data_IF_876258597521
#
_entry.id   IF_876258597521
#
_cell.length_a   1.000
_cell.length_b   1.000
_cell.length_c   1.000
_cell.angle_alpha   90.00
_cell.angle_beta   90.00
_cell.angle_gamma   90.00
#
_symmetry.space_group_name_H-M   'P 1'
#
loop_
_entity.id
_entity.type
_entity.pdbx_description
1 polymer ?
#
# COMPACT_ATOMS: atom_id res chain seq x y z
N UNK A 1 -1.90 22.83 -28.57
CA UNK A 1 -1.73 23.25 -30.02
C UNK A 1 -0.75 24.38 -29.77
N UNK A 2 0.03 24.81 -30.84
CA UNK A 2 1.14 25.42 -30.57
C UNK A 2 2.60 25.40 -29.72
N UNK A 3 3.14 23.81 -29.76
CA UNK A 3 4.13 23.60 -29.49
C UNK A 3 4.89 23.72 -30.70
N UNK A 4 6.54 23.78 -30.33
CA UNK A 4 7.87 23.01 -31.54
C UNK A 4 7.63 21.84 -32.25
N UNK A 5 7.73 21.86 -33.72
CA UNK A 5 7.44 20.35 -34.00
C UNK A 5 7.58 18.68 -33.50
N UNK A 6 9.15 19.03 -32.63
CA UNK A 6 9.66 18.47 -32.43
C UNK A 6 9.16 17.74 -31.07
N UNK A 7 8.34 18.53 -29.77
CA UNK A 7 7.67 18.85 -28.95
C UNK A 7 6.67 18.12 -29.41
N UNK A 8 5.75 18.42 -30.03
CA UNK A 8 4.72 17.95 -30.54
C UNK A 8 4.59 16.29 -31.10
N UNK A 9 5.61 16.06 -31.63
CA UNK A 9 5.62 14.60 -32.46
C UNK A 9 6.43 13.58 -30.90
N UNK A 10 7.16 14.02 -29.96
CA UNK A 10 7.08 13.84 -28.40
C UNK A 10 6.00 13.13 -28.15
N UNK A 11 4.70 14.67 -28.36
CA UNK A 11 3.86 14.60 -26.98
C UNK A 11 2.51 13.44 -27.92
N UNK A 12 2.42 13.61 -29.06
CA UNK A 12 2.16 12.39 -29.99
C UNK A 12 2.65 10.74 -29.71
N UNK A 13 4.03 10.60 -29.71
CA UNK A 13 4.40 9.48 -29.43
C UNK A 13 4.00 9.05 -28.31
N UNK A 14 3.99 10.07 -27.10
CA UNK A 14 3.77 9.66 -25.60
C UNK A 14 2.59 9.29 -25.45
N UNK A 15 1.14 10.11 -26.02
CA UNK A 15 -0.19 9.82 -26.06
C UNK A 15 0.06 8.56 -26.81
N UNK A 16 -0.05 7.93 -28.07
CA UNK A 16 -0.19 7.03 -28.41
C UNK A 16 0.03 5.72 -27.46
N UNK A 17 1.56 5.95 -27.11
CA UNK A 17 2.30 4.62 -26.41
C UNK A 17 1.32 4.30 -25.50
N UNK A 18 0.46 5.70 -24.35
CA UNK A 18 0.00 5.48 -23.24
C UNK A 18 -1.33 4.75 -23.46
N UNK A 19 -1.93 5.01 -24.40
CA UNK A 19 -3.35 4.75 -25.13
C UNK A 19 -2.99 3.48 -25.39
N UNK A 20 -2.22 2.44 -25.85
CA UNK A 20 -1.64 1.50 -26.37
C UNK A 20 -1.61 0.84 -25.24
N UNK A 21 -0.88 0.93 -23.92
CA UNK A 21 -0.57 0.27 -23.27
C UNK A 21 -1.46 0.69 -21.80
N UNK A 22 -2.76 1.09 -22.41
CA UNK A 22 -4.00 1.04 -21.05
C UNK A 22 -4.84 0.54 -21.94
N UNK A 23 -4.81 -0.55 -23.19
CA UNK A 23 -5.81 -0.85 -23.93
C UNK A 23 -6.64 -1.44 -23.05
N UNK A 24 -8.18 -1.10 -23.18
CA UNK A 24 -9.24 -2.05 -22.45
C UNK A 24 -9.30 -3.39 -22.74
N UNK A 25 -9.40 -4.08 -21.84
CA UNK A 25 -9.19 -5.58 -21.70
C UNK A 25 -11.26 -5.89 -22.53
N UNK A 26 -11.40 -5.75 -23.83
CA UNK A 26 -12.87 -5.80 -23.88
C UNK A 26 -12.61 -7.08 -25.03
N UNK A 27 -13.52 -8.40 -25.25
CA UNK A 27 -13.46 -9.07 -25.79
C UNK A 27 -12.42 -10.57 -25.27
N UNK A 28 -12.17 -11.27 -26.11
CA UNK A 28 -11.38 -12.42 -26.04
C UNK A 28 -9.95 -12.42 -26.96
N UNK A 29 -9.52 -11.03 -27.15
CA UNK A 29 -8.70 -10.63 -28.17
C UNK A 29 -7.78 -9.18 -27.65
N UNK A 30 -6.84 -8.83 -28.45
CA UNK A 30 -6.08 -7.53 -27.93
C UNK A 30 -7.32 -6.26 -28.05
N UNK A 31 -7.65 -5.94 -26.84
CA UNK A 31 -9.04 -4.74 -27.26
C UNK A 31 -8.64 -3.21 -27.59
N UNK A 32 -9.41 -2.26 -27.83
CA UNK A 32 -9.35 -1.03 -28.45
C UNK A 32 -7.89 -0.13 -27.68
N UNK A 33 -7.44 0.44 -27.80
CA UNK A 33 -6.59 1.41 -26.86
C UNK A 33 -7.36 2.38 -26.50
N UNK A 34 -6.81 3.11 -25.60
CA UNK A 34 -8.01 3.78 -24.58
C UNK A 34 -7.03 5.37 -24.21
N UNK A 35 -7.51 5.87 -25.45
CA UNK A 35 -7.04 8.07 -25.76
C UNK A 35 -7.38 8.01 -24.46
N UNK A 36 -8.54 7.83 -23.72
CA UNK A 36 -8.90 9.06 -22.78
C UNK A 36 -8.02 8.53 -21.13
N UNK A 37 -6.77 7.41 -21.48
CA UNK A 37 -5.51 7.03 -20.50
C UNK A 37 -4.87 8.63 -20.09
N UNK A 38 -5.01 9.50 -20.96
CA UNK A 38 -4.23 10.37 -20.88
C UNK A 38 -4.93 11.64 -20.14
N UNK A 39 -5.87 11.74 -19.66
CA UNK A 39 -6.87 12.30 -19.12
C UNK A 39 -7.04 11.69 -17.77
N UNK A 40 -7.50 10.57 -17.62
CA UNK A 40 -7.34 9.58 -16.50
C UNK A 40 -6.21 9.34 -15.45
N UNK A 41 -5.37 9.24 -16.15
CA UNK A 41 -4.07 8.84 -15.56
C UNK A 41 -3.53 9.82 -14.36
N UNK A 42 -3.53 11.42 -14.92
CA UNK A 42 -3.14 11.99 -14.06
C UNK A 42 -4.45 12.38 -13.15
N UNK A 43 -5.58 12.50 -13.04
CA UNK A 43 -6.66 12.68 -12.86
C UNK A 43 -6.44 11.59 -10.98
N UNK A 44 -6.57 10.10 -11.80
CA UNK A 44 -6.40 8.97 -10.54
C UNK A 44 -4.75 9.61 -9.77
N UNK A 45 -3.90 9.62 -10.40
CA UNK A 45 -2.63 9.95 -9.78
C UNK A 45 -2.78 11.23 -8.63
N UNK A 46 -3.59 12.20 -9.16
CA UNK A 46 -3.46 13.43 -8.06
C UNK A 46 -4.61 13.08 -7.01
N UNK A 47 -5.47 12.52 -7.54
CA UNK A 47 -6.91 11.70 -6.79
C UNK A 47 -6.32 10.55 -5.25
N UNK A 48 -4.89 9.58 -5.89
CA UNK A 48 -4.05 8.68 -4.96
C UNK A 48 -3.84 9.30 -3.90
N UNK A 49 -2.42 11.01 -4.62
CA UNK A 49 -1.93 11.42 -3.46
C UNK A 49 -2.85 12.50 -2.54
N UNK A 50 -3.97 12.72 -3.16
CA UNK A 50 -4.82 14.11 -2.43
C UNK A 50 -5.42 13.01 -1.42
N UNK A 51 -5.90 11.93 -1.28
CA UNK A 51 -6.32 10.79 -0.31
C UNK A 51 -5.20 10.24 0.40
N UNK A 52 -3.80 10.28 0.59
CA UNK A 52 -2.72 10.28 0.85
C UNK A 52 -2.01 11.11 1.62
N UNK A 53 -2.73 12.36 1.23
CA UNK A 53 -2.14 13.45 2.30
C UNK A 53 -3.44 13.28 3.39
N UNK A 54 -4.73 13.31 2.93
CA UNK A 54 -6.16 13.29 3.94
C UNK A 54 -5.62 12.07 4.84
N UNK A 55 -5.05 10.95 4.84
CA UNK A 55 -5.22 10.05 5.40
C UNK A 55 -3.84 10.42 6.30
N UNK A 56 -2.73 10.95 5.75
CA UNK A 56 -2.05 11.61 6.74
C UNK A 56 -2.21 12.50 7.80
N UNK A 57 -2.99 13.62 7.66
CA UNK A 57 -3.81 14.30 8.48
C UNK A 57 -4.31 13.80 9.41
N UNK A 58 -4.89 12.79 9.26
CA UNK A 58 -5.85 11.69 10.25
C UNK A 58 -4.52 11.47 10.99
N UNK A 59 -3.50 10.86 10.83
CA UNK A 59 -2.84 10.00 11.20
C UNK A 59 -2.05 10.93 12.02
N UNK A 60 -1.92 12.41 12.00
CA UNK A 60 -1.23 13.15 12.69
C UNK A 60 -1.52 13.71 14.20
N UNK A 61 -3.41 14.08 13.38
CA UNK A 61 -3.93 14.43 14.60
C UNK A 61 -4.49 13.53 15.38
N UNK A 62 -4.20 12.14 15.59
CA UNK A 62 -4.17 10.93 16.83
C UNK A 62 -2.77 10.66 17.20
N UNK A 63 -2.86 11.16 18.63
CA UNK A 63 -1.36 10.82 19.10
C UNK A 63 -1.35 9.55 20.00
N UNK A 64 -2.37 8.98 20.04
CA UNK A 64 -1.92 7.15 20.49
C UNK A 64 -1.60 6.56 18.68
N UNK A 65 -1.43 6.83 17.83
CA UNK A 65 -0.88 6.33 16.61
C UNK A 65 0.79 6.26 16.98
N UNK A 66 0.94 7.18 17.49
CA UNK A 66 2.39 7.26 18.02
C UNK A 66 3.46 5.96 19.07
N UNK A 67 2.19 5.11 19.45
CA UNK A 67 2.55 3.82 20.05
C UNK A 67 2.81 2.59 19.37
N UNK A 68 2.19 2.71 18.02
CA UNK A 68 1.63 1.99 17.02
C UNK A 68 3.18 1.61 15.84
N UNK A 69 3.88 2.84 16.31
CA UNK A 69 5.25 3.43 15.64
C UNK A 69 6.62 2.12 16.00
N UNK A 70 6.88 1.55 14.94
CA UNK A 70 8.16 0.21 14.68
C UNK A 70 9.71 0.91 14.58
N UNK A 71 10.46 0.08 14.93
CA UNK A 71 11.88 0.46 14.62
C UNK A 71 12.16 0.85 13.45
N UNK A 72 12.04 -0.16 12.31
CA UNK A 72 11.75 0.43 10.83
C UNK A 72 11.02 1.49 10.71
N UNK A 73 10.06 2.11 11.53
CA UNK A 73 9.09 3.21 11.09
C UNK A 73 7.84 2.75 10.16
N UNK A 74 6.69 3.76 10.45
CA UNK A 74 5.60 3.29 9.49
C UNK A 74 5.30 3.88 7.75
N UNK A 75 4.53 3.06 6.88
CA UNK A 75 4.98 3.90 5.90
C UNK A 75 3.48 3.77 5.53
N UNK A 76 2.53 4.29 4.73
CA UNK A 76 1.54 4.35 4.15
C UNK A 76 1.37 4.35 3.17
N UNK A 77 0.72 2.94 1.69
CA UNK A 77 1.06 3.62 0.60
C UNK A 77 -0.20 3.10 0.34
N UNK A 78 -0.32 3.54 -1.38
CA UNK A 78 -2.27 3.81 -1.89
C UNK A 78 -1.49 3.66 -3.62
N UNK A 79 -2.32 2.41 -4.16
CA UNK A 79 -1.88 2.58 -5.86
C UNK A 79 -3.02 3.01 -6.56
N UNK A 80 -2.56 2.98 -7.66
CA UNK A 80 -3.50 3.39 -8.66
C UNK A 80 -4.27 2.71 -8.85
N UNK A 81 -6.08 2.60 -9.53
CA UNK A 81 -7.04 1.61 -9.70
C UNK A 81 -6.60 0.79 -10.95
N UNK A 82 -6.62 -0.20 -10.71
CA UNK A 82 -6.54 -1.27 -12.20
C UNK A 82 -7.39 -0.73 -13.64
N UNK A 83 -6.76 -0.62 -14.78
CA UNK A 83 -5.40 -1.29 -15.16
C UNK A 83 -3.90 -0.21 -15.26
N UNK A 84 -4.27 0.48 -14.14
CA UNK A 84 -2.83 1.47 -14.45
C UNK A 84 -2.06 1.37 -13.32
N UNK A 85 -2.01 0.71 -12.08
CA UNK A 85 -1.20 -0.21 -11.13
C UNK A 85 -1.16 -1.45 -11.68
N UNK A 86 0.60 -1.04 -12.35
CA UNK A 86 1.18 -2.51 -13.07
C UNK A 86 2.32 -3.01 -11.44
N UNK A 87 3.07 -1.90 -11.63
CA UNK A 87 4.34 -1.80 -10.80
C UNK A 87 4.34 -0.96 -9.57
N UNK A 88 5.29 -0.89 -8.64
CA UNK A 88 5.76 -0.05 -7.63
C UNK A 88 5.66 1.35 -8.04
N UNK A 89 6.34 1.78 -9.47
CA UNK A 89 6.01 3.38 -9.83
C UNK A 89 4.87 3.76 -9.68
N UNK A 90 3.73 3.08 -9.79
CA UNK A 90 2.27 3.11 -9.84
C UNK A 90 1.29 2.98 -8.55
N UNK A 91 2.53 2.96 -7.52
CA UNK A 91 2.05 3.10 -5.86
C UNK A 91 3.02 4.49 -5.14
N UNK A 92 2.10 5.37 -5.18
CA UNK A 92 2.52 6.01 -3.93
C UNK A 92 2.67 5.68 -2.59
N UNK A 93 3.60 6.06 -1.99
CA UNK A 93 4.27 5.77 -0.47
C UNK A 93 5.06 7.35 0.30
N UNK A 94 5.29 7.40 1.10
CA UNK A 94 5.71 8.49 2.26
C UNK A 94 7.14 8.54 2.02
N UNK A 95 8.07 9.09 0.81
CA UNK A 95 9.47 9.15 1.11
C UNK A 95 9.91 10.03 2.55
N UNK A 96 10.70 8.83 3.11
CA UNK A 96 11.59 8.84 4.45
C UNK A 96 10.57 8.23 5.70
N UNK A 97 9.44 7.75 5.07
CA UNK A 97 8.61 7.19 6.13
C UNK A 97 7.89 7.74 6.90
N UNK A 98 6.92 7.30 7.82
CA UNK A 98 5.77 8.16 8.98
C UNK A 98 6.89 7.74 10.30
N UNK A 99 6.98 9.13 11.13
CA UNK A 99 7.80 8.86 11.99
C UNK A 99 7.39 9.17 13.61
N UNK A 100 7.94 8.99 14.80
CA UNK A 100 7.43 9.49 15.73
C UNK A 100 8.35 10.42 16.27
N UNK A 101 7.31 11.73 16.46
CA UNK A 101 8.49 12.51 16.79
C UNK A 101 7.39 13.49 18.22
N UNK A 102 8.42 12.95 19.35
CA UNK A 102 7.50 13.01 20.56
C UNK A 102 6.90 12.16 21.06
N UNK A 103 5.25 12.57 21.10
CA UNK A 103 4.22 11.85 21.28
C UNK A 103 2.62 11.67 20.35
N UNK A 104 3.81 12.12 19.08
CA UNK A 104 2.83 12.14 17.78
C UNK A 104 3.62 10.62 16.82
N UNK A 105 2.66 11.27 15.53
CA UNK A 105 3.76 10.64 14.10
C UNK A 105 3.75 12.11 13.06
N UNK A 106 4.41 12.34 12.08
CA UNK A 106 5.08 13.02 11.44
C UNK A 106 5.26 12.09 10.33
N UNK A 107 4.95 12.94 9.17
CA UNK A 107 5.12 11.81 7.69
C UNK A 107 6.49 13.11 7.28
N UNK A 108 7.75 12.85 7.21
CA UNK A 108 8.83 12.74 6.76
C UNK A 108 9.27 14.11 5.59
N UNK A 109 7.87 13.29 4.44
CA UNK A 109 7.96 14.18 3.53
C UNK A 109 6.52 14.09 2.74
N UNK A 110 5.96 14.96 1.83
CA UNK A 110 4.67 14.35 0.94
C UNK A 110 5.01 13.36 0.05
N UNK A 111 3.53 12.28 -0.19
CA UNK A 111 3.45 11.41 -0.63
C UNK A 111 3.91 11.41 -2.32
N UNK A 112 4.45 10.23 -2.75
CA UNK A 112 5.49 10.44 -4.16
C UNK A 112 5.21 8.94 -4.73
N UNK A 113 5.19 9.08 -6.04
CA UNK A 113 5.36 7.22 -6.17
C UNK A 113 6.49 6.84 -6.13
N UNK A 114 6.43 5.72 -6.16
CA UNK A 114 7.63 5.07 -6.31
C UNK A 114 7.98 5.18 -5.17
N UNK A 115 7.84 5.44 -4.12
CA UNK A 115 9.01 5.87 -2.59
C UNK A 115 8.63 4.78 -1.86
N UNK A 116 7.97 3.54 -1.69
CA UNK A 116 8.31 2.54 -0.70
C UNK A 116 8.27 1.10 -1.34
N UNK A 117 10.05 0.47 -1.41
CA UNK A 117 9.78 -1.04 -2.43
C UNK A 117 9.20 -2.06 -1.11
N UNK A 118 9.19 -2.18 -0.11
CA UNK A 118 8.63 -2.98 0.50
C UNK A 118 7.21 -3.28 0.63
N UNK A 119 6.51 -2.07 1.13
CA UNK A 119 4.65 -1.92 1.20
C UNK A 119 4.27 -2.36 -0.43
N UNK A 120 5.09 -1.31 -0.96
CA UNK A 120 4.52 -2.01 -2.75
C UNK A 120 4.18 -2.90 -3.26
N UNK A 121 5.32 -3.84 -2.93
CA UNK A 121 5.10 -5.90 -2.64
C UNK A 121 4.03 -6.20 -2.49
N UNK A 122 4.22 -5.86 -0.87
CA UNK A 122 2.61 -6.38 -0.29
C UNK A 122 1.34 -5.98 -1.06
N UNK A 123 1.08 -4.39 -1.40
CA UNK A 123 0.02 -4.03 -1.85
C UNK A 123 -0.15 -4.65 -2.52
N UNK A 124 0.68 -4.86 -3.89
CA UNK A 124 1.00 -5.51 -5.30
C UNK A 124 -0.11 -6.60 -5.53
N UNK A 125 0.74 -7.66 -3.98
CA UNK A 125 0.21 -9.25 -4.00
C UNK A 125 -1.24 -9.14 -3.85
N UNK A 126 -1.68 -8.44 -2.78
CA UNK A 126 -2.94 -7.77 -2.56
C UNK A 126 -3.78 -7.37 -3.63
N UNK A 127 -3.29 -7.16 -4.58
CA UNK A 127 -4.57 -6.46 -5.93
C UNK A 127 -4.68 -7.28 -6.68
N UNK A 128 -3.71 -8.87 -6.48
CA UNK A 128 -3.89 -9.72 -7.63
C UNK A 128 -5.09 -10.92 -6.92
N UNK A 129 -5.07 -10.76 -5.88
CA UNK A 129 -6.19 -11.17 -4.96
C UNK A 129 -7.78 -10.56 -4.82
N UNK A 130 -7.83 -9.50 -4.77
CA UNK A 130 -8.76 -8.32 -4.79
C UNK A 130 -8.27 -7.01 -5.16
N UNK A 131 -8.64 -6.28 -6.33
CA UNK A 131 -8.66 -5.15 -7.02
C UNK A 131 -9.01 -3.94 -6.46
N UNK A 132 -10.30 -4.29 -5.56
CA UNK A 132 -10.38 -3.17 -4.68
C UNK A 132 -9.40 -2.49 -3.04
N UNK A 133 -8.73 -3.42 -3.04
CA UNK A 133 -7.26 -3.06 -2.07
C UNK A 133 -6.37 -2.44 -2.55
N UNK A 134 -6.64 -1.17 -2.32
CA UNK A 134 -5.24 -0.50 -3.08
C UNK A 134 -4.60 0.54 -1.75
N UNK A 135 -4.86 0.13 -0.50
CA UNK A 135 -4.06 1.21 0.18
C UNK A 135 -3.57 0.07 1.66
N UNK A 136 -2.42 0.38 2.05
CA UNK A 136 -1.42 -0.77 2.86
C UNK A 136 -0.79 0.09 3.95
N UNK A 137 -0.59 -0.73 5.25
CA UNK A 137 0.41 0.12 6.35
C UNK A 137 1.04 -0.61 6.99
N UNK A 138 2.27 -0.25 6.92
CA UNK A 138 3.18 -0.96 8.12
C UNK A 138 2.98 -0.69 9.56
N UNK A 139 2.42 -1.42 10.80
CA UNK A 139 2.02 -1.01 12.44
C UNK A 139 3.26 -1.60 13.24
N UNK A 140 3.54 -1.65 14.28
CA UNK A 140 4.65 -2.06 15.31
C UNK A 140 3.54 -3.91 15.68
N UNK A 141 4.15 -4.32 15.68
CA UNK A 141 3.19 -6.05 15.95
C UNK A 141 3.84 -6.16 17.63
N UNK A 142 2.61 -6.43 18.37
CA UNK A 142 3.05 -7.35 19.90
C UNK A 142 1.46 -7.65 19.72
N UNK A 143 1.57 -8.64 20.67
CA UNK A 143 0.51 -9.50 20.80
C UNK A 143 -0.96 -9.00 21.31
N UNK A 144 -0.29 -7.90 22.16
CA UNK A 144 -1.32 -6.90 22.66
C UNK A 144 -2.08 -6.04 21.50
N UNK A 145 -1.21 -5.69 20.23
CA UNK A 145 -2.36 -5.07 19.34
C UNK A 145 -2.67 -5.92 18.13
N UNK A 146 -2.20 -7.29 18.19
CA UNK A 146 -2.87 -8.34 17.38
C UNK A 146 -4.22 -8.46 18.00
N UNK A 147 -4.39 -8.81 19.38
CA UNK A 147 -5.56 -9.20 20.78
C UNK A 147 -6.53 -8.08 20.12
N UNK A 148 -6.23 -6.81 20.21
CA UNK A 148 -7.00 -5.37 19.86
C UNK A 148 -7.50 -5.49 18.72
N UNK A 149 -6.75 -5.69 17.61
CA UNK A 149 -7.44 -5.63 16.01
C UNK A 149 -8.36 -6.78 16.17
N UNK A 150 -8.29 -7.95 17.01
CA UNK A 150 -9.61 -8.87 17.01
C UNK A 150 -10.33 -8.37 17.74
N UNK A 151 -10.34 -8.18 19.19
CA UNK A 151 -11.26 -6.93 19.59
C UNK A 151 -12.51 -6.07 18.46
N UNK A 152 -11.22 -5.39 18.19
CA UNK A 152 -12.63 -4.04 16.88
C UNK A 152 -12.97 -4.83 16.31
N UNK A 153 -13.14 -5.73 15.96
CA UNK A 153 -13.95 -6.55 14.81
C UNK A 153 -12.76 -7.07 13.44
N UNK A 154 -11.74 -6.42 13.67
CA UNK A 154 -10.96 -6.83 12.04
C UNK A 154 -10.51 -8.18 12.28
N UNK A 155 -10.61 -8.90 10.71
CA UNK A 155 -9.62 -9.85 10.46
C UNK A 155 -8.37 -9.86 10.68
N UNK A 156 -7.62 -10.99 11.59
CA UNK A 156 -6.36 -10.58 11.77
C UNK A 156 -5.64 -12.09 10.90
N UNK A 157 -4.73 -12.59 10.34
CA UNK A 157 -3.71 -13.63 9.86
C UNK A 157 -2.48 -13.40 10.29
N UNK A 158 -1.84 -14.15 11.77
CA UNK A 158 -0.48 -14.38 12.05
C UNK A 158 0.03 -15.48 11.19
N UNK A 159 1.47 -15.16 11.05
CA UNK A 159 2.43 -16.03 10.72
C UNK A 159 3.80 -15.70 10.83
N UNK A 160 4.31 -17.17 11.12
CA UNK A 160 5.74 -17.23 11.58
C UNK A 160 6.63 -17.38 10.03
N UNK A 161 7.74 -16.84 10.23
CA UNK A 161 8.50 -17.00 8.80
C UNK A 161 9.46 -18.50 8.91
N UNK A 162 9.10 -19.11 10.18
CA UNK A 162 9.92 -20.70 10.16
C UNK A 162 9.19 -21.66 8.93
N UNK A 163 7.94 -21.48 8.93
CA UNK A 163 7.07 -21.77 7.60
C UNK A 163 7.76 -21.44 5.76
N UNK A 164 8.22 -20.57 5.93
CA UNK A 164 9.19 -19.77 4.65
C UNK A 164 10.02 -21.09 4.24
N UNK A 165 9.79 -21.00 2.67
CA UNK A 165 10.72 -21.75 2.10
C UNK A 165 11.93 -21.37 1.92
N UNK A 166 13.13 -22.04 2.05
CA UNK A 166 14.68 -21.72 2.11
C UNK A 166 15.01 -20.93 1.01
N UNK A 167 14.74 -21.27 0.20
CA UNK A 167 14.83 -20.23 -1.27
C UNK A 167 14.50 -18.87 -1.09
N UNK A 168 13.33 -18.87 -1.13
CA UNK A 168 12.62 -17.22 -0.74
C UNK A 168 13.32 -16.23 0.52
N UNK A 169 13.59 -17.12 1.48
CA UNK A 169 14.64 -16.62 2.22
C UNK A 169 15.81 -15.94 1.93
N UNK A 170 16.30 -15.70 1.06
CA UNK A 170 17.76 -15.69 0.44
C UNK A 170 17.32 -14.94 -0.58
N UNK A 171 15.87 -14.96 -0.97
CA UNK A 171 15.81 -13.28 -2.37
C UNK A 171 15.22 -12.47 -1.18
N UNK A 172 15.82 -11.22 -1.62
CA UNK A 172 15.68 -9.51 -0.51
C UNK A 172 13.86 -9.36 -1.89
N UNK A 173 13.00 -9.00 -0.88
CA UNK A 173 11.47 -8.47 -1.48
C UNK A 173 10.59 -9.41 -1.53
N UNK A 174 11.14 -11.20 -1.42
CA UNK A 174 10.38 -12.13 -1.96
C UNK A 174 8.83 -12.77 -0.61
N UNK A 175 9.62 -12.49 0.30
CA UNK A 175 9.02 -13.12 1.59
C UNK A 175 8.20 -12.20 2.08
N UNK A 176 7.86 -11.11 1.76
CA UNK A 176 6.48 -10.34 2.45
C UNK A 176 5.02 -10.65 1.19
N UNK A 177 5.24 -10.84 -0.15
CA UNK A 177 4.43 -11.12 -1.14
C UNK A 177 3.80 -12.55 -1.05
N UNK A 178 4.84 -13.78 -0.46
CA UNK A 178 4.50 -15.03 -0.25
C UNK A 178 3.88 -14.92 0.94
N UNK A 179 4.60 -14.15 2.12
CA UNK A 179 3.24 -14.22 2.98
C UNK A 179 2.15 -13.56 2.87
N UNK A 180 1.76 -12.58 2.31
CA UNK A 180 0.45 -11.94 2.28
C UNK A 180 -0.71 -13.15 1.56
N UNK A 181 0.27 -13.61 0.21
CA UNK A 181 -0.10 -14.47 -0.68
C UNK A 181 -0.61 -15.73 0.87
N UNK A 182 0.06 -16.55 1.44
CA UNK A 182 -0.62 -17.48 2.60
C UNK A 182 -1.22 -17.02 3.05
N UNK A 183 -1.68 -15.93 3.77
CA UNK A 183 -2.18 -15.06 4.99
C UNK A 183 -3.69 -15.21 3.88
N UNK A 184 -4.21 -14.27 2.66
CA UNK A 184 -4.86 -14.81 2.04
C UNK A 184 -5.55 -15.79 1.39
N UNK A 185 -4.53 -16.95 1.07
CA UNK A 185 -4.97 -18.27 0.88
C UNK A 185 -5.41 -18.82 1.74
N UNK A 186 -5.20 -19.06 3.13
CA UNK A 186 -5.81 -19.50 4.20
C UNK A 186 -6.83 -18.73 5.05
N UNK A 187 -7.04 -17.40 4.79
CA UNK A 187 -8.49 -16.68 5.24
C UNK A 187 -9.53 -17.02 4.15
N UNK A 188 -9.10 -17.56 2.87
CA UNK A 188 -10.31 -17.54 1.47
C UNK A 188 -10.39 -15.82 0.91
N UNK A 189 -10.20 -14.40 1.47
CA UNK A 189 -10.42 -13.55 1.14
C UNK A 189 -9.10 -12.63 1.93
N UNK A 190 -9.29 -11.21 1.22
CA UNK A 190 -8.36 -9.91 1.89
C UNK A 190 -8.21 -10.13 3.31
N UNK A 191 -7.58 -10.25 4.24
CA UNK A 191 -7.78 -10.03 5.49
C UNK A 191 -7.54 -8.77 5.88
N UNK A 192 -8.07 -7.89 7.15
CA UNK A 192 -8.16 -6.59 7.18
C UNK A 192 -6.47 -6.15 8.16
N UNK A 193 -5.81 -7.14 8.54
CA UNK A 193 -3.96 -7.19 8.94
C UNK A 193 -3.77 -8.66 8.89
N UNK A 194 -2.57 -8.38 8.76
CA UNK A 194 -1.68 -9.60 8.63
C UNK A 194 -0.63 -9.30 9.72
N UNK A 195 0.02 -10.58 10.50
CA UNK A 195 1.06 -9.72 11.47
C UNK A 195 2.17 -11.37 10.96
N UNK A 196 3.48 -10.21 10.94
CA UNK A 196 4.41 -11.05 10.08
C UNK A 196 5.32 -11.09 12.01
N UNK A 197 5.22 -12.30 12.09
CA UNK A 197 5.95 -12.73 13.77
C UNK A 197 7.38 -12.21 14.07
N UNK A 198 8.02 -12.18 12.69
CA UNK A 198 9.43 -11.76 12.55
C UNK A 198 10.31 -12.91 12.41
N UNK A 199 11.99 -12.59 12.03
CA UNK A 199 12.54 -13.60 12.45
C UNK A 199 14.19 -13.32 12.99
N UNK A 200 15.10 -13.52 13.48
CA UNK A 200 16.35 -13.64 13.67
C UNK A 200 16.53 -12.41 12.31
N UNK A 201 17.04 -11.11 12.80
CA UNK A 201 17.27 -9.80 12.19
C UNK A 201 16.33 -9.02 11.64
N UNK A 202 14.66 -9.19 11.81
CA UNK A 202 13.73 -9.20 10.84
C UNK A 202 12.48 -8.85 12.07
N UNK A 203 12.05 -7.49 12.38
CA UNK A 203 11.34 -6.94 12.91
C UNK A 203 9.75 -7.36 13.00
N UNK A 204 9.32 -7.85 13.74
CA UNK A 204 7.76 -7.92 13.61
C UNK A 204 7.02 -7.06 13.53
N UNK A 205 5.83 -7.42 12.39
CA UNK A 205 5.22 -6.36 12.08
C UNK A 205 3.79 -6.76 11.69
N UNK A 206 3.20 -5.49 11.71
CA UNK A 206 1.54 -6.10 11.30
C UNK A 206 1.03 -5.11 10.03
N UNK A 207 0.66 -5.85 8.80
CA UNK A 207 0.21 -5.04 7.33
C UNK A 207 -1.15 -4.59 7.60
N UNK A 208 -1.52 -3.75 7.99
CA UNK A 208 -3.05 -3.03 8.22
C UNK A 208 -3.22 -2.81 6.23
N UNK A 209 -4.82 -3.77 5.57
CA UNK A 209 -5.28 -3.39 4.48
C UNK A 209 -6.49 -3.04 4.36
N UNK A 210 -6.79 -2.18 3.19
CA UNK A 210 -8.14 -1.01 3.15
C UNK A 210 -7.98 -0.76 1.58
N UNK A 211 -9.39 -0.25 1.08
CA UNK A 211 -9.63 0.54 -0.49
C UNK A 211 -8.69 1.18 -0.14
N UNK A 212 -8.88 2.48 0.23
CA UNK A 212 -7.85 3.48 0.25
C UNK A 212 -7.01 3.92 1.38
N UNK A 213 -6.34 5.37 1.10
CA UNK A 213 -5.39 5.60 2.23
C UNK A 213 -6.33 5.69 3.45
N UNK A 214 -7.50 6.54 3.53
CA UNK A 214 -8.06 6.73 4.13
C UNK A 214 -8.73 6.22 5.59
N UNK A 215 -9.65 4.61 4.65
CA UNK A 215 -9.73 3.72 5.36
C UNK A 215 -9.00 3.22 6.32
N UNK A 216 -7.21 2.92 5.46
CA UNK A 216 -6.26 2.43 6.85
C UNK A 216 -5.80 3.21 7.74
N UNK A 217 -5.87 4.98 7.59
CA UNK A 217 -5.42 5.22 8.49
C UNK A 217 -6.67 5.34 9.39
N UNK A 218 -7.66 5.47 9.04
CA UNK A 218 -8.53 5.62 10.18
C UNK A 218 -9.01 3.73 11.30
N UNK A 219 -8.54 2.85 10.13
CA UNK A 219 -8.59 1.65 10.82
C UNK A 219 -7.31 1.53 11.78
N UNK A 220 -5.94 1.60 11.65
CA UNK A 220 -4.87 2.42 12.53
C UNK A 220 -5.37 3.14 13.86
N UNK A 221 -5.79 4.26 13.08
CA UNK A 221 -6.32 5.15 14.43
C UNK A 221 -7.41 4.51 15.37
N UNK A 222 -8.37 3.57 15.13
CA UNK A 222 -8.72 3.06 15.61
C UNK A 222 -8.22 1.90 16.62
N UNK A 223 -7.60 1.03 16.13
CA UNK A 223 -6.03 0.25 16.66
C UNK A 223 -5.69 1.27 18.00
N UNK A 224 -5.12 2.19 17.70
CA UNK A 224 -4.34 2.73 18.35
C UNK A 224 -5.19 3.59 19.78
N UNK A 225 -6.29 4.01 19.45
CA UNK A 225 -7.89 4.57 20.63
C UNK A 225 -7.65 3.31 21.33
N UNK A 226 -7.76 2.06 20.85
CA UNK A 226 -8.56 1.08 21.57
C UNK A 226 -6.97 0.31 22.80
N UNK A 227 -6.25 0.21 22.13
CA UNK A 227 -4.76 0.48 22.70
C UNK A 227 -4.49 0.76 23.73
N UNK A 228 -4.62 2.46 24.15
CA UNK A 228 -4.51 3.12 24.72
C UNK A 228 -5.44 3.25 26.16
N UNK A 229 -6.39 2.48 25.66
CA UNK A 229 -7.89 2.25 26.72
C UNK A 229 -7.53 1.49 27.44
N UNK A 230 -6.72 0.25 26.90
CA UNK A 230 -6.30 -1.24 28.45
C UNK A 230 -5.47 -1.21 29.07
#
# INVERSE_FOLDING_TARGET
KGEDIRKAVEVAKLFVTQAIAYSLAIGKGQGPTNPTSWLQLPAEKYNVLENMKKAIEILEENREVANLVPEVQMNLVMSLPKPYAKDIEHIAGIPGRIVKVGNKVKASSQPSFGASWHMARALLKVMEFDENFRAAMNIKYSKSIEDVIRSVGFSVISYERSEEPLELRKKEGESIPWLVERAIKKSGKVPDAVCDLGDWGKEPLIYVFGKDAVEVANKVVRIAREQGSG
#
